data_IF_228087597522
#
_entry.id   IF_228087597522
#
_cell.length_a   1.000
_cell.length_b   1.000
_cell.length_c   1.000
_cell.angle_alpha   90.00
_cell.angle_beta   90.00
_cell.angle_gamma   90.00
#
_symmetry.space_group_name_H-M   'P 1'
#
loop_
_entity.id
_entity.type
_entity.pdbx_description
1 polymer ?
#
# COMPACT_ATOMS: atom_id res chain seq x y z
N UNK A 1 -24.57 -18.85 21.93
CA UNK A 1 -23.34 -18.45 21.54
C UNK A 1 -23.39 -16.64 21.20
N UNK A 2 -23.13 -16.68 22.17
CA UNK A 2 -23.51 -14.77 21.79
C UNK A 2 -21.98 -14.35 20.98
N UNK A 3 -22.13 -13.84 19.94
CA UNK A 3 -20.74 -13.43 18.64
C UNK A 3 -20.66 -11.98 19.30
N UNK A 4 -19.05 -12.42 19.77
CA UNK A 4 -18.19 -11.74 20.11
C UNK A 4 -18.41 -10.27 19.32
N UNK A 5 -19.28 -9.12 19.71
CA UNK A 5 -19.14 -7.65 19.10
C UNK A 5 -17.30 -7.33 18.92
N UNK A 6 -17.19 -7.15 17.89
CA UNK A 6 -15.78 -6.67 17.61
C UNK A 6 -16.01 -5.01 17.76
N UNK A 7 -15.23 -4.89 19.47
CA UNK A 7 -15.07 -3.55 19.80
C UNK A 7 -13.90 -2.71 19.23
N UNK A 8 -14.20 -1.98 18.03
CA UNK A 8 -12.79 -1.16 17.29
C UNK A 8 -12.70 0.00 18.33
N UNK A 9 -13.49 0.44 19.51
CA UNK A 9 -13.39 1.45 20.20
C UNK A 9 -13.12 0.81 21.63
N UNK A 10 -11.90 2.49 22.53
CA UNK A 10 -11.29 1.61 23.63
C UNK A 10 -11.38 3.01 24.64
N UNK A 11 -10.95 2.71 26.06
CA UNK A 11 -10.90 3.70 27.06
C UNK A 11 -9.40 3.83 27.12
N UNK A 12 -9.32 5.39 27.26
CA UNK A 12 -7.21 5.92 27.08
C UNK A 12 -7.53 6.14 28.66
N UNK A 13 -6.23 5.50 29.36
CA UNK A 13 -6.41 5.16 30.84
C UNK A 13 -5.90 6.62 31.45
N UNK A 14 -5.45 7.45 30.33
CA UNK A 14 -5.10 8.44 31.16
C UNK A 14 -5.94 9.60 31.50
N UNK A 15 -6.71 9.94 30.45
CA UNK A 15 -7.90 10.74 30.84
C UNK A 15 -9.30 10.70 31.70
N UNK A 16 -8.78 9.30 31.48
CA UNK A 16 -10.30 9.10 33.03
C UNK A 16 -11.73 8.97 31.89
N UNK A 17 -11.73 9.35 31.07
CA UNK A 17 -12.75 9.64 30.09
C UNK A 17 -12.16 9.09 28.24
N UNK A 18 -12.88 8.08 27.48
CA UNK A 18 -13.48 8.30 26.30
C UNK A 18 -13.72 7.49 25.83
N UNK A 19 -15.15 7.10 25.80
CA UNK A 19 -15.39 6.23 24.43
C UNK A 19 -14.69 6.45 23.17
N UNK A 20 -13.69 6.32 22.81
CA UNK A 20 -13.14 6.50 21.46
C UNK A 20 -12.25 6.41 20.82
N UNK A 21 -11.40 6.35 19.94
CA UNK A 21 -10.78 5.47 19.16
C UNK A 21 -9.22 5.44 19.64
N UNK A 22 -8.80 4.23 19.42
CA UNK A 22 -7.11 4.41 20.14
C UNK A 22 -6.19 5.67 19.02
N UNK A 23 -5.13 5.77 19.51
CA UNK A 23 -4.44 6.67 18.93
C UNK A 23 -3.40 5.29 18.26
N UNK A 24 -3.05 5.84 17.41
CA UNK A 24 -1.91 5.21 16.17
C UNK A 24 -0.78 3.89 16.71
N UNK A 25 -0.67 2.81 15.80
CA UNK A 25 -0.22 2.18 16.65
C UNK A 25 -0.73 1.35 18.30
N UNK A 26 -1.50 1.61 18.32
CA UNK A 26 -2.58 0.87 19.65
C UNK A 26 -3.71 0.34 19.15
N UNK A 27 -4.25 -0.54 20.20
CA UNK A 27 -5.14 -1.64 19.69
C UNK A 27 -5.83 -2.56 20.96
N UNK A 28 -7.21 -2.23 20.89
CA UNK A 28 -8.20 -2.61 21.54
C UNK A 28 -7.49 -4.07 22.16
N UNK A 29 -7.50 -4.45 23.82
CA UNK A 29 -8.01 -5.51 24.39
C UNK A 29 -8.80 -5.88 24.75
N UNK A 30 -9.05 -7.62 25.02
CA UNK A 30 -10.48 -7.56 25.69
C UNK A 30 -11.31 -7.00 26.84
N UNK A 31 -10.25 -6.18 27.51
CA UNK A 31 -10.99 -5.38 28.23
C UNK A 31 -11.24 -3.88 28.40
N UNK A 32 -11.80 -3.59 26.44
CA UNK A 32 -11.69 -2.64 26.17
C UNK A 32 -11.13 -1.40 26.09
N UNK A 33 -9.12 -1.93 26.67
CA UNK A 33 -8.59 -0.97 26.87
C UNK A 33 -7.27 -0.78 25.88
N UNK A 34 -7.30 0.42 25.02
CA UNK A 34 -5.54 0.34 24.50
C UNK A 34 -4.52 0.07 24.68
N UNK A 35 -4.36 -0.71 23.72
CA UNK A 35 -2.64 -0.83 24.55
C UNK A 35 -1.66 -1.30 22.91
N UNK A 36 -0.42 -0.55 23.44
CA UNK A 36 0.40 -0.74 22.27
C UNK A 36 0.68 -2.00 21.75
N UNK A 37 0.87 -2.30 20.52
CA UNK A 37 1.26 -3.47 19.86
C UNK A 37 2.93 -3.37 19.66
N UNK A 38 3.18 -4.69 20.60
CA UNK A 38 4.72 -4.87 20.90
C UNK A 38 5.26 -5.93 19.90
N UNK A 39 4.44 -6.33 18.80
CA UNK A 39 4.16 -7.43 17.62
C UNK A 39 5.42 -7.46 16.31
N UNK A 40 5.88 -8.40 16.16
CA UNK A 40 6.42 -8.08 14.92
C UNK A 40 5.49 -8.75 13.43
N UNK A 41 6.00 -8.59 12.83
CA UNK A 41 5.30 -8.85 11.39
C UNK A 41 5.28 -10.40 10.78
N UNK A 42 4.80 -11.21 10.84
CA UNK A 42 5.18 -12.41 10.49
C UNK A 42 5.26 -12.72 9.09
N UNK A 43 5.96 -14.14 8.42
CA UNK A 43 6.09 -14.07 7.56
C UNK A 43 5.30 -13.58 6.18
N UNK A 44 4.30 -14.03 6.41
CA UNK A 44 3.16 -13.78 5.57
C UNK A 44 2.89 -12.53 5.95
N UNK A 45 2.77 -11.25 6.80
CA UNK A 45 2.54 -10.37 6.65
C UNK A 45 4.15 -9.92 5.58
N UNK A 46 4.93 -9.54 5.80
CA UNK A 46 5.96 -9.82 5.15
C UNK A 46 5.75 -9.98 3.46
N UNK A 47 5.30 -11.58 2.91
CA UNK A 47 4.87 -11.60 1.63
C UNK A 47 3.89 -11.17 0.86
N UNK A 48 2.73 -10.43 2.11
CA UNK A 48 1.76 -9.41 1.65
C UNK A 48 2.23 -8.12 1.08
N UNK A 49 3.31 -7.75 1.86
CA UNK A 49 4.23 -6.25 1.84
C UNK A 49 4.69 -6.79 0.50
N UNK A 50 5.75 -7.42 0.57
CA UNK A 50 6.59 -7.91 -0.76
C UNK A 50 5.65 -7.79 -1.82
N UNK A 51 4.55 -8.56 -1.99
CA UNK A 51 3.84 -8.82 -3.18
C UNK A 51 3.26 -7.28 -3.29
N UNK A 52 2.59 -5.86 -3.00
CA UNK A 52 2.35 -4.85 -2.81
C UNK A 52 3.57 -3.84 -3.10
N UNK A 53 4.58 -4.30 -3.01
CA UNK A 53 5.56 -3.70 -3.15
C UNK A 53 6.21 -3.81 -4.84
N UNK A 54 6.12 -4.87 -5.12
CA UNK A 54 6.42 -5.47 -6.56
C UNK A 54 5.42 -5.11 -7.66
N UNK A 55 3.81 -4.55 -7.07
CA UNK A 55 2.84 -3.93 -8.09
C UNK A 55 3.63 -2.92 -8.70
N UNK A 56 3.80 -2.23 -8.47
CA UNK A 56 4.50 -0.71 -9.18
C UNK A 56 5.48 -0.98 -10.21
N UNK A 57 6.55 -1.94 -9.41
CA UNK A 57 7.69 -2.13 -10.36
C UNK A 57 7.65 -3.06 -11.78
N UNK A 58 6.22 -4.10 -11.31
CA UNK A 58 6.06 -4.51 -12.63
C UNK A 58 5.14 -4.08 -13.80
N UNK A 59 4.29 -2.83 -13.28
CA UNK A 59 3.14 -2.32 -14.03
C UNK A 59 4.12 -0.93 -14.46
N UNK A 60 5.55 -0.26 -13.78
CA UNK A 60 6.41 0.59 -14.19
C UNK A 60 7.33 -0.63 -15.67
N UNK A 61 7.73 -1.67 -15.49
CA UNK A 61 8.04 -2.28 -16.27
C UNK A 61 7.18 -2.27 -17.73
N UNK A 62 6.21 -3.05 -17.75
CA UNK A 62 5.19 -3.45 -18.72
C UNK A 62 4.98 -1.99 -19.46
N UNK A 63 4.51 -0.66 -18.59
CA UNK A 63 4.31 0.45 -19.08
C UNK A 63 5.63 0.96 -20.35
N UNK A 64 7.10 0.59 -19.81
CA UNK A 64 8.20 0.96 -19.98
C UNK A 64 8.40 0.09 -21.74
N UNK A 65 7.95 -1.10 -21.34
CA UNK A 65 8.48 -2.13 -22.75
C UNK A 65 7.21 -1.53 -23.51
N UNK A 66 5.55 -1.42 -22.99
CA UNK A 66 4.60 -1.09 -24.33
C UNK A 66 5.33 0.26 -24.86
N UNK A 67 5.65 1.46 -24.09
CA UNK A 67 6.10 2.91 -24.50
C UNK A 67 7.52 2.98 -25.28
N UNK A 68 8.17 2.02 -24.97
CA UNK A 68 9.83 2.10 -25.56
C UNK A 68 10.17 1.58 -26.99
N UNK A 69 9.06 1.37 -27.59
CA UNK A 69 9.23 0.49 -28.88
C UNK A 69 10.67 -0.84 -28.70
N UNK A 70 11.36 -0.93 -29.93
CA UNK A 70 12.13 -1.86 -30.53
C UNK A 70 13.41 -1.10 -30.08
N UNK A 71 14.04 -0.60 -29.22
CA UNK A 71 15.18 0.38 -29.26
C UNK A 71 15.40 -0.19 -28.00
N UNK A 72 16.40 -1.28 -27.91
CA UNK A 72 16.60 -1.86 -26.50
C UNK A 72 17.58 -0.97 -25.68
N UNK A 73 18.39 -0.76 -25.74
CA UNK A 73 19.46 0.05 -24.54
C UNK A 73 18.71 1.23 -23.82
N UNK A 74 17.87 1.88 -24.37
CA UNK A 74 17.32 3.52 -23.64
C UNK A 74 15.89 2.17 -22.57
N UNK A 75 15.76 1.26 -23.07
CA UNK A 75 14.35 0.33 -22.52
C UNK A 75 15.14 0.02 -21.03
N UNK A 76 16.23 -0.59 -21.48
CA UNK A 76 17.30 -0.90 -19.99
C UNK A 76 17.44 -0.14 -18.98
N UNK A 77 17.64 1.23 -19.12
CA UNK A 77 17.77 2.01 -18.24
C UNK A 77 16.75 2.56 -17.81
N UNK A 78 15.87 2.55 -18.04
CA UNK A 78 14.57 2.89 -17.83
C UNK A 78 13.76 1.77 -16.91
N UNK A 79 14.05 0.59 -17.08
CA UNK A 79 14.23 -0.79 -15.92
C UNK A 79 14.56 -0.73 -14.54
N UNK A 80 16.09 -0.17 -15.04
CA UNK A 80 17.13 -0.14 -13.76
C UNK A 80 16.59 0.84 -12.83
N UNK A 81 16.52 2.61 -13.68
CA UNK A 81 15.34 3.41 -13.08
C UNK A 81 14.79 3.17 -12.19
N UNK A 82 13.77 2.40 -12.99
CA UNK A 82 12.21 2.17 -12.19
C UNK A 82 12.98 1.44 -10.87
N UNK A 83 13.43 0.03 -11.25
CA UNK A 83 14.01 -0.48 -9.71
C UNK A 83 14.64 -0.15 -8.55
N UNK A 84 15.61 1.22 -9.04
CA UNK A 84 16.06 1.88 -7.87
C UNK A 84 15.33 3.07 -7.35
N UNK A 85 14.12 3.84 -8.26
CA UNK A 85 12.86 4.13 -7.71
C UNK A 85 12.29 3.73 -6.62
N UNK A 86 11.86 2.35 -7.00
CA UNK A 86 10.78 1.59 -6.15
C UNK A 86 12.11 1.11 -4.50
N UNK A 87 12.79 0.57 -5.35
CA UNK A 87 13.82 0.27 -4.10
C UNK A 87 13.95 1.39 -2.79
N UNK A 88 14.61 2.29 -3.32
CA UNK A 88 14.47 3.43 -2.58
C UNK A 88 13.13 4.12 -1.88
N UNK A 89 12.40 4.24 -2.54
CA UNK A 89 10.79 4.30 -2.01
C UNK A 89 10.62 3.09 -0.80
N UNK A 90 10.65 1.66 -0.92
CA UNK A 90 10.41 1.19 -0.17
C UNK A 90 11.50 1.36 1.29
N UNK A 91 12.71 1.06 1.11
CA UNK A 91 14.16 1.62 2.46
C UNK A 91 13.36 2.86 3.46
N UNK A 92 13.20 4.03 2.13
CA UNK A 92 12.86 4.99 3.15
C UNK A 92 11.12 5.23 3.56
N UNK A 93 10.49 4.46 3.10
CA UNK A 93 9.03 4.21 3.38
C UNK A 93 9.82 2.80 4.82
N UNK A 94 10.05 2.18 4.93
CA UNK A 94 10.80 1.22 6.08
C UNK A 94 11.44 2.30 7.66
N UNK A 95 12.07 3.44 7.12
CA UNK A 95 12.90 4.03 7.74
C UNK A 95 11.93 4.54 8.52
N UNK A 96 11.02 5.71 7.83
CA UNK A 96 10.02 6.65 8.71
C UNK A 96 8.89 5.78 9.17
N UNK A 97 8.86 4.39 9.42
CA UNK A 97 7.53 4.18 10.21
C UNK A 97 7.76 3.81 11.33
N UNK A 98 7.05 3.38 12.14
CA UNK A 98 7.46 2.97 13.69
C UNK A 98 8.27 1.30 13.43
N UNK A 99 9.11 1.61 14.67
CA UNK A 99 10.10 2.51 15.45
C UNK A 99 10.48 2.99 14.03
N UNK A 100 10.69 4.72 14.16
CA UNK A 100 11.59 5.58 13.02
C UNK A 100 13.34 5.29 13.30
N UNK A 101 13.71 5.15 11.76
CA UNK A 101 15.39 4.88 11.47
C UNK A 101 15.43 3.62 11.77
N UNK A 102 14.68 2.49 11.85
CA UNK A 102 15.01 1.16 11.82
C UNK A 102 14.17 0.46 10.67
N UNK A 103 15.04 -0.94 10.49
CA UNK A 103 14.67 -1.67 8.88
C UNK A 103 13.71 -2.81 9.98
N UNK A 104 13.04 -2.35 10.87
CA UNK A 104 12.28 -3.41 11.65
C UNK A 104 10.73 -2.79 11.70
N UNK A 105 10.00 -3.50 11.49
CA UNK A 105 8.33 -2.78 11.79
C UNK A 105 7.23 -3.11 12.89
N UNK A 106 7.24 -2.43 13.94
CA UNK A 106 6.05 -2.32 14.85
C UNK A 106 4.70 -3.17 14.24
N UNK A 107 3.93 -4.01 14.40
CA UNK A 107 2.86 -4.86 14.11
C UNK A 107 1.55 -5.43 15.02
N UNK A 108 0.44 -4.98 14.93
CA UNK A 108 -0.44 -5.43 15.37
C UNK A 108 -1.07 -6.68 14.59
N UNK A 109 -1.08 -7.86 15.05
CA UNK A 109 -1.47 -8.87 14.81
C UNK A 109 -3.19 -8.65 13.88
N UNK A 110 -2.77 -9.41 13.06
CA UNK A 110 -4.08 -9.58 12.40
C UNK A 110 -5.07 -10.78 12.75
N UNK A 111 -6.25 -10.55 13.65
CA UNK A 111 -6.96 -11.70 14.11
C UNK A 111 -8.02 -12.14 13.04
N UNK A 112 -9.09 -10.91 12.68
CA UNK A 112 -10.18 -11.28 11.47
C UNK A 112 -9.99 -10.02 10.86
N UNK A 113 -11.05 -10.82 9.26
CA UNK A 113 -11.27 -9.86 8.48
C UNK A 113 -11.63 -8.68 8.47
N UNK A 114 -12.42 -8.16 9.23
CA UNK A 114 -13.21 -6.87 9.87
C UNK A 114 -11.72 -6.26 10.44
N UNK A 115 -11.01 -6.77 10.92
CA UNK A 115 -10.21 -5.41 11.14
C UNK A 115 -9.21 -4.51 10.44
N UNK A 116 -9.41 -4.68 8.78
CA UNK A 116 -8.89 -4.17 7.31
C UNK A 116 -10.06 -2.87 6.88
N UNK A 117 -11.16 -3.27 7.45
CA UNK A 117 -12.67 -2.54 7.73
C UNK A 117 -13.34 -2.37 8.37
N UNK A 118 -12.14 -1.47 9.62
CA UNK A 118 -13.41 -1.07 10.81
C UNK A 118 -14.16 -0.34 10.61
N UNK A 119 -13.70 0.76 9.21
CA UNK A 119 -14.84 1.49 8.95
C UNK A 119 -16.24 0.96 8.81
N UNK A 120 -16.47 -0.13 8.31
CA UNK A 120 -18.00 -0.56 8.08
C UNK A 120 -18.46 -1.35 9.38
N UNK A 121 -17.62 -1.86 10.59
CA UNK A 121 -18.01 -2.71 11.70
C UNK A 121 -17.61 -1.19 12.63
N UNK A 122 -18.68 -0.09 12.56
CA UNK A 122 -18.49 0.55 13.80
C UNK A 122 -19.74 0.35 15.34
N UNK A 123 -19.19 0.06 16.19
CA UNK A 123 -20.09 -0.32 17.26
C UNK A 123 -21.26 1.25 17.93
N UNK A 124 -22.36 0.40 17.86
CA UNK A 124 -23.34 0.67 18.60
C UNK A 124 -24.28 0.26 19.87
N UNK A 125 -23.62 0.84 20.83
CA UNK A 125 -23.84 0.63 22.39
C UNK A 125 -25.10 0.52 22.71
N UNK A 126 -26.12 1.74 22.03
CA UNK A 126 -27.29 1.93 22.17
C UNK A 126 -28.36 1.22 21.60
N UNK A 127 -28.04 1.16 20.14
CA UNK A 127 -28.41 0.87 19.16
C UNK A 127 -29.59 1.87 18.54
N UNK A 128 -29.20 3.37 19.18
CA UNK A 128 -29.71 4.43 18.77
C UNK A 128 -28.62 5.60 17.99
N UNK A 129 -27.60 5.50 18.70
CA UNK A 129 -26.00 6.03 18.20
C UNK A 129 -24.93 5.02 17.94
N UNK A 130 -24.04 5.53 16.78
CA UNK A 130 -22.89 4.89 16.04
C UNK A 130 -22.21 5.38 16.82
N UNK A 131 -21.18 5.19 17.39
CA UNK A 131 -19.40 5.92 17.61
C UNK A 131 -18.71 5.65 16.80
N UNK A 132 -18.32 6.23 15.76
CA UNK A 132 -17.52 6.33 14.73
C UNK A 132 -16.02 6.09 15.53
N UNK A 133 -15.60 4.76 15.13
CA UNK A 133 -13.90 4.50 15.74
C UNK A 133 -13.33 3.96 14.29
N UNK A 134 -13.01 4.67 13.64
CA UNK A 134 -12.13 4.59 12.28
C UNK A 134 -10.82 4.44 12.70
N UNK A 135 -10.12 3.30 13.65
CA UNK A 135 -9.09 2.92 13.83
C UNK A 135 -8.26 1.63 12.99
N UNK A 136 -6.80 2.07 12.84
CA UNK A 136 -6.17 0.99 12.32
C UNK A 136 -5.43 -0.22 12.83
N UNK A 137 -6.61 -0.89 12.97
CA UNK A 137 -6.70 -2.24 13.88
C UNK A 137 -5.42 -2.85 13.08
N UNK A 138 -5.14 -3.39 12.21
CA UNK A 138 -3.93 -3.85 11.25
C UNK A 138 -2.52 -2.75 11.22
N UNK A 139 -2.58 -1.67 12.02
CA UNK A 139 -1.09 -1.28 12.03
C UNK A 139 0.17 -2.13 11.85
N UNK A 140 0.93 -1.83 11.23
CA UNK A 140 1.26 -0.90 10.12
C UNK A 140 0.69 -1.12 9.07
N UNK A 141 0.34 -2.09 8.51
CA UNK A 141 0.17 -2.48 7.18
C UNK A 141 -0.96 -1.96 6.08
N UNK A 142 -1.86 -1.71 6.72
CA UNK A 142 -2.75 -0.75 5.63
C UNK A 142 -1.69 1.00 5.15
N UNK A 143 -1.30 1.54 5.82
CA UNK A 143 -1.14 2.80 5.87
C UNK A 143 0.36 2.45 4.88
N UNK A 144 1.30 1.39 5.34
CA UNK A 144 2.69 1.31 5.01
C UNK A 144 2.70 1.38 3.16
N UNK A 145 1.75 -0.13 3.16
CA UNK A 145 1.13 0.26 1.71
C UNK A 145 1.05 1.43 0.68
N UNK A 146 0.64 2.65 1.20
CA UNK A 146 -0.43 3.87 0.94
C UNK A 146 1.20 5.06 0.87
N UNK A 147 1.96 4.75 2.19
CA UNK A 147 2.95 5.70 1.96
C UNK A 147 4.14 5.14 0.99
N UNK A 148 4.29 3.86 1.08
CA UNK A 148 4.99 3.79 -0.22
C UNK A 148 4.74 3.89 -1.16
N UNK A 149 3.41 4.00 -2.12
CA UNK A 149 2.82 4.49 -3.29
C UNK A 149 3.30 5.67 -3.45
N UNK A 150 2.97 6.49 -1.96
CA UNK A 150 3.33 8.30 -2.10
C UNK A 150 4.66 8.59 -2.50
N UNK A 151 5.37 7.83 -2.16
CA UNK A 151 7.17 7.86 -2.04
C UNK A 151 7.27 7.18 -3.60
N UNK A 152 6.78 6.16 -4.31
CA UNK A 152 6.95 5.63 -5.16
C UNK A 152 6.76 6.86 -6.17
N UNK A 153 5.46 7.42 -6.37
CA UNK A 153 4.97 8.60 -6.94
C UNK A 153 6.19 9.80 -6.72
N UNK A 154 6.24 10.33 -5.75
CA UNK A 154 7.18 11.37 -5.47
C UNK A 154 8.89 11.03 -6.26
N UNK A 155 9.39 9.89 -5.93
CA UNK A 155 10.52 9.79 -6.30
C UNK A 155 10.19 9.59 -8.63
N UNK A 156 9.25 8.85 -8.57
CA UNK A 156 8.82 9.06 -9.99
C UNK A 156 8.96 10.65 -10.38
N UNK A 157 8.55 11.42 -9.89
CA UNK A 157 7.98 12.60 -10.43
C UNK A 157 9.40 13.35 -10.40
N UNK A 158 10.67 13.16 -9.63
CA UNK A 158 11.69 13.74 -9.39
C UNK A 158 13.01 12.99 -10.28
N UNK A 159 12.66 11.99 -10.42
CA UNK A 159 14.28 11.62 -10.71
C UNK A 159 13.60 11.28 -12.24
N UNK A 160 12.89 10.57 -13.22
CA UNK A 160 12.59 10.54 -14.09
C UNK A 160 12.60 11.93 -15.15
N UNK A 161 12.01 13.26 -14.96
CA UNK A 161 12.22 14.54 -15.67
C UNK A 161 14.10 14.81 -15.45
N UNK A 162 14.75 14.68 -14.01
CA UNK A 162 16.29 14.99 -14.00
C UNK A 162 16.97 14.06 -15.18
N UNK A 163 16.33 12.93 -15.31
CA UNK A 163 17.48 11.82 -16.15
C UNK A 163 17.04 12.43 -17.81
N UNK A 164 15.72 12.96 -17.76
CA UNK A 164 15.26 13.33 -19.30
C UNK A 164 16.26 14.75 -19.37
N UNK A 165 16.56 15.80 -18.55
CA UNK A 165 17.47 16.59 -18.64
C UNK A 165 19.26 16.58 -18.68
N UNK A 166 19.44 15.40 -18.13
CA UNK A 166 20.81 14.99 -18.16
C UNK A 166 21.07 13.91 -19.64
N UNK A 167 19.87 13.54 -20.18
CA UNK A 167 20.07 12.60 -21.53
C UNK A 167 19.42 13.39 -22.68
N UNK A 168 19.38 14.49 -22.61
CA UNK A 168 18.64 15.73 -23.59
C UNK A 168 19.36 15.15 -24.77
N UNK A 169 20.81 14.94 -24.94
CA UNK A 169 21.57 15.25 -26.07
C UNK A 169 21.18 14.26 -27.07
N UNK A 170 20.62 13.53 -27.46
CA UNK A 170 20.32 12.17 -28.23
C UNK A 170 19.29 11.19 -28.73
N UNK A 171 18.11 11.26 -27.72
CA UNK A 171 16.88 10.37 -27.82
C UNK A 171 15.17 11.19 -27.88
N UNK A 172 14.79 11.05 -29.24
CA UNK A 172 13.31 11.91 -29.26
C UNK A 172 12.67 12.08 -27.78
N UNK A 173 11.77 13.16 -27.82
CA UNK A 173 11.47 14.15 -26.44
C UNK A 173 9.95 13.18 -26.16
N UNK A 174 8.97 13.20 -26.76
CA UNK A 174 7.79 12.55 -26.90
C UNK A 174 7.92 11.40 -26.18
N UNK A 175 8.12 9.92 -26.00
CA UNK A 175 8.06 9.27 -25.23
C UNK A 175 8.42 8.87 -24.00
N UNK A 176 9.13 9.42 -23.40
CA UNK A 176 9.76 9.41 -21.99
C UNK A 176 8.80 9.88 -21.11
N UNK A 177 7.88 10.90 -21.74
CA UNK A 177 6.76 11.76 -20.83
C UNK A 177 5.48 10.84 -20.18
N UNK A 178 5.36 9.75 -22.16
CA UNK A 178 4.00 9.02 -21.55
C UNK A 178 4.42 8.05 -20.69
N UNK A 179 5.44 7.83 -20.08
CA UNK A 179 5.72 6.64 -19.30
C UNK A 179 5.71 7.83 -17.42
N UNK A 180 5.43 8.62 -17.55
CA UNK A 180 5.30 9.46 -16.10
C UNK A 180 3.80 9.76 -15.86
N UNK A 181 3.40 10.07 -17.32
CA UNK A 181 1.74 10.07 -17.49
C UNK A 181 0.76 8.77 -16.75
N UNK A 182 1.25 8.17 -17.17
CA UNK A 182 0.80 6.60 -16.85
C UNK A 182 1.10 5.89 -15.42
N UNK A 183 2.36 6.61 -14.90
CA UNK A 183 2.35 6.18 -13.82
C UNK A 183 1.16 7.44 -12.63
N UNK A 184 1.01 8.35 -13.04
CA UNK A 184 0.24 9.43 -12.38
C UNK A 184 -1.32 8.56 -12.28
N UNK A 185 -1.53 8.05 -13.68
CA UNK A 185 -3.15 6.95 -13.63
C UNK A 185 -2.86 5.58 -12.61
N UNK A 186 -1.92 5.09 -13.03
CA UNK A 186 -2.27 3.85 -12.07
C UNK A 186 -1.88 3.47 -10.86
N UNK A 187 -0.91 4.60 -10.10
CA UNK A 187 -1.20 5.15 -9.03
C UNK A 187 -2.77 5.11 -7.75
N UNK A 188 -3.12 6.04 -8.18
CA UNK A 188 -4.42 6.13 -7.96
C UNK A 188 -5.18 4.62 -8.15
N UNK A 189 -5.16 3.68 -9.12
CA UNK A 189 -5.90 2.74 -9.03
C UNK A 189 -5.53 1.55 -7.96
N UNK A 190 -4.05 1.63 -8.18
CA UNK A 190 -3.44 0.58 -7.00
C UNK A 190 -3.74 1.12 -5.73
N UNK A 191 -4.07 2.50 -5.11
CA UNK A 191 -4.39 2.42 -3.91
C UNK A 191 -5.94 2.43 -3.64
N UNK A 192 -6.78 2.67 -4.26
CA UNK A 192 -8.36 2.00 -4.75
C UNK A 192 -8.60 0.34 -4.47
N UNK A 193 -7.50 -0.17 -5.04
CA UNK A 193 -6.97 -1.72 -4.84
C UNK A 193 -6.67 -1.84 -3.85
N UNK A 194 -5.44 -1.58 -2.81
CA UNK A 194 -5.24 -1.65 -1.79
C UNK A 194 -6.47 -1.08 -0.52
N UNK A 195 -7.39 -0.40 -0.50
CA UNK A 195 -8.31 0.04 -0.28
C UNK A 195 -9.66 -0.75 0.02
N UNK A 196 -9.56 -1.42 -0.77
CA UNK A 196 -10.89 -2.54 -1.23
C UNK A 196 -10.37 -3.72 -1.09
N UNK A 197 -9.20 -4.14 -1.61
CA UNK A 197 -8.83 -5.81 -1.61
C UNK A 197 -7.50 -6.15 -0.48
N UNK A 198 -6.98 -5.06 -0.02
CA UNK A 198 -5.97 -5.45 1.38
C UNK A 198 -6.20 -6.64 1.53
N UNK A 199 -7.04 -6.07 2.82
CA UNK A 199 -7.60 -7.53 3.54
C UNK A 199 -7.91 -8.84 2.72
N UNK A 200 -8.78 -8.83 1.49
CA UNK A 200 -8.82 -10.03 0.74
C UNK A 200 -7.72 -10.47 0.09
N UNK A 201 -6.75 -9.99 0.17
CA UNK A 201 -5.16 -10.30 -0.29
C UNK A 201 -4.21 -10.97 0.55
N UNK A 202 -4.66 -10.45 2.05
CA UNK A 202 -3.98 -10.84 3.26
C UNK A 202 -4.80 -11.69 4.20
N UNK A 203 -5.69 -12.72 3.15
CA UNK A 203 -6.62 -13.50 3.85
C UNK A 203 -6.32 -14.67 2.45
N UNK A 204 -6.60 -14.43 1.31
CA UNK A 204 -6.05 -15.04 0.49
C UNK A 204 -4.43 -15.42 0.19
N UNK A 205 -3.80 -16.53 0.74
CA UNK A 205 -3.02 -17.21 0.70
C UNK A 205 -1.69 -16.38 -0.63
N UNK A 206 -1.01 -15.31 -0.42
CA UNK A 206 -0.57 -14.61 -1.03
C UNK A 206 0.38 -15.36 -2.06
N UNK A 207 1.08 -16.67 -1.78
CA UNK A 207 1.76 -17.12 -2.52
C UNK A 207 0.83 -18.24 -4.08
N UNK A 208 -0.66 -18.15 -3.40
CA UNK A 208 -1.21 -18.46 -4.64
C UNK A 208 -1.54 -17.04 -6.39
N UNK A 209 -1.70 -15.64 -5.64
CA UNK A 209 -2.46 -14.86 -6.37
C UNK A 209 -1.36 -14.71 -7.27
N UNK A 210 0.40 -14.89 -6.64
CA UNK A 210 1.93 -14.23 -7.50
C UNK A 210 1.64 -15.34 -8.76
N UNK A 211 1.31 -16.50 -8.68
CA UNK A 211 1.87 -17.31 -10.21
C UNK A 211 0.70 -17.37 -11.34
N UNK A 212 -1.17 -17.21 -11.17
CA UNK A 212 -1.77 -17.13 -12.12
C UNK A 212 -2.44 -15.79 -12.20
N UNK A 213 -2.72 -15.25 -11.16
CA UNK A 213 -3.54 -13.67 -11.32
C UNK A 213 -2.37 -12.80 -11.74
N UNK A 214 -1.31 -12.29 -11.09
CA UNK A 214 -0.68 -11.45 -12.09
C UNK A 214 -0.67 -10.80 -13.23
N UNK A 215 -0.56 -11.99 -13.54
CA UNK A 215 -0.91 -11.48 -15.29
C UNK A 215 -1.87 -11.21 -15.30
N UNK A 216 -3.15 -12.08 -15.11
CA UNK A 216 -4.97 -11.69 -15.51
C UNK A 216 -4.62 -10.17 -14.91
N UNK A 217 -4.14 -9.59 -13.86
CA UNK A 217 -4.63 -8.19 -12.99
C UNK A 217 -3.95 -7.18 -13.97
N UNK A 218 -2.80 -7.72 -14.23
CA UNK A 218 -1.65 -6.53 -15.39
C UNK A 218 -2.40 -6.70 -16.48
N UNK A 219 -3.64 -7.70 -17.02
CA UNK A 219 -4.09 -7.39 -18.39
C UNK A 219 -5.33 -6.60 -18.05
N UNK A 220 -6.02 -6.72 -17.19
CA UNK A 220 -7.17 -5.56 -16.50
C UNK A 220 -6.66 -4.52 -16.30
N UNK A 221 -5.54 -4.17 -15.49
CA UNK A 221 -5.08 -2.90 -15.13
C UNK A 221 -4.98 -2.57 -16.44
N UNK A 222 -3.90 -3.29 -17.85
CA UNK A 222 -3.76 -2.70 -18.96
C UNK A 222 -4.70 -2.19 -19.76
N UNK A 223 -5.52 -3.37 -20.29
CA UNK A 223 -7.31 -2.59 -20.47
C UNK A 223 -7.34 -1.70 -19.88
N UNK A 224 -8.05 -1.76 -18.75
CA UNK A 224 -8.15 -0.18 -18.52
C UNK A 224 -8.00 0.67 -18.62
N UNK A 225 -6.47 0.82 -18.63
CA UNK A 225 -5.89 2.11 -18.84
C UNK A 225 -5.77 2.18 -20.25
N UNK A 226 -5.72 1.30 -21.25
CA UNK A 226 -6.03 1.35 -22.45
C UNK A 226 -7.31 2.15 -22.77
N UNK A 227 -8.30 1.48 -21.73
CA UNK A 227 -9.95 1.82 -22.56
C UNK A 227 -9.67 3.43 -21.61
N UNK A 228 -9.31 3.83 -20.85
CA UNK A 228 -8.86 5.65 -20.27
C UNK A 228 -8.29 6.40 -21.56
N UNK A 229 -7.63 6.02 -22.75
CA UNK A 229 -7.32 6.38 -23.86
C UNK A 229 -8.48 6.82 -24.87
N UNK A 230 -9.43 6.74 -25.13
CA UNK A 230 -10.51 7.02 -26.10
C UNK A 230 -11.47 7.68 -25.19
#
# INVERSE_FOLDING_TARGET
MIGELVVFCGLDLIFWSCFGVCPRGQRTNFEKICEECSGCPELYDWLYLGFMAMLPLVLHWFFIEWFSGKKSSSALFQHITALFECTAAAIVTLLLNDPVGQLSIRSCEVKVLSDWYTMLYNPSPDYVTTLHCTQEAVFPLYTIVLIYYAFCLVFMMLLRPLLVKKIACGLGKTDRFRSIYAALYFFPILTVLQAVGGGLLCECHSFLFFNEHLKVFLVDISIILLSLRY
#
